data_IF_977965319558
#
_entry.id   IF_977965319558
#
_cell.length_a   1.000
_cell.length_b   1.000
_cell.length_c   1.000
_cell.angle_alpha   90.00
_cell.angle_beta   90.00
_cell.angle_gamma   90.00
#
_symmetry.space_group_name_H-M   'P 1'
#
loop_
_entity.id
_entity.type
_entity.pdbx_description
1 polymer ?
#
# COMPACT_ATOMS: atom_id res chain seq x y z
N UNK A 1 -19.35 9.25 -7.07
CA UNK A 1 -19.00 9.46 -6.13
C UNK A 1 -17.24 9.30 -6.16
N UNK A 2 -16.74 10.55 -6.41
CA UNK A 2 -15.18 10.70 -6.83
C UNK A 2 -14.53 10.38 -5.24
N UNK A 3 -14.12 9.19 -4.90
CA UNK A 3 -13.80 9.29 -3.51
C UNK A 3 -11.97 9.48 -3.68
N UNK A 4 -11.36 11.13 -3.30
CA UNK A 4 -10.70 11.49 -3.11
C UNK A 4 -9.17 11.11 -2.91
N UNK A 5 -8.92 11.60 -4.27
CA UNK A 5 -7.19 11.40 -4.67
C UNK A 5 -6.73 12.84 -3.85
N UNK A 6 -7.55 13.53 -3.28
CA UNK A 6 -6.74 14.68 -2.58
C UNK A 6 -6.30 14.33 -1.08
N UNK A 7 -7.03 12.99 -0.68
CA UNK A 7 -6.71 12.25 0.81
C UNK A 7 -5.20 11.51 0.58
N UNK A 8 -4.79 11.21 -0.41
CA UNK A 8 -3.31 10.73 -0.36
C UNK A 8 -2.57 11.50 -0.79
N UNK A 9 -2.51 12.26 -1.65
CA UNK A 9 -1.86 13.90 -1.67
C UNK A 9 -1.13 14.38 -0.57
N UNK A 10 -2.61 14.26 0.45
CA UNK A 10 -2.12 14.93 1.91
C UNK A 10 -0.60 13.63 2.61
N UNK A 11 -1.16 12.76 2.38
CA UNK A 11 -0.22 11.75 2.78
C UNK A 11 1.09 11.55 2.67
N UNK A 12 1.12 12.07 1.06
CA UNK A 12 2.41 12.04 0.38
C UNK A 12 3.29 13.10 0.68
N UNK A 13 2.21 14.72 1.60
CA UNK A 13 2.90 15.77 1.40
C UNK A 13 3.19 15.86 3.10
N UNK A 14 2.23 15.38 4.05
CA UNK A 14 3.13 15.82 5.36
C UNK A 14 2.86 14.64 5.95
N UNK A 15 2.64 13.02 5.36
CA UNK A 15 3.18 11.87 5.83
C UNK A 15 4.79 10.96 6.39
N UNK A 16 4.88 10.51 6.83
CA UNK A 16 5.36 9.38 6.56
C UNK A 16 5.40 7.98 5.80
N UNK A 17 5.89 7.51 4.72
CA UNK A 17 5.87 6.61 3.83
C UNK A 17 6.38 5.99 3.85
N UNK A 18 6.51 4.63 2.97
CA UNK A 18 7.57 4.04 2.67
C UNK A 18 7.32 3.49 1.42
N UNK A 19 8.37 3.71 0.24
CA UNK A 19 7.99 2.91 -0.83
C UNK A 19 9.30 1.49 -1.39
N UNK A 20 8.36 1.02 -2.25
CA UNK A 20 9.40 -0.28 -2.79
C UNK A 20 9.15 -1.22 -2.05
N UNK A 21 9.15 -2.22 -2.81
CA UNK A 21 8.90 -4.39 -2.28
C UNK A 21 9.44 -4.41 -0.84
N UNK A 22 10.80 -4.48 -1.25
CA UNK A 22 11.61 -4.60 0.08
C UNK A 22 11.35 -4.16 1.35
N UNK A 23 11.47 -2.61 1.45
CA UNK A 23 11.09 -1.98 2.22
C UNK A 23 9.71 -2.36 2.65
N UNK A 24 8.59 -2.05 2.32
CA UNK A 24 7.39 -2.68 2.45
C UNK A 24 7.20 -3.83 3.27
N UNK A 25 7.86 -4.89 2.68
CA UNK A 25 7.96 -6.13 3.73
C UNK A 25 8.87 -5.90 5.06
N UNK A 26 9.44 -5.09 5.01
CA UNK A 26 10.23 -4.92 6.17
C UNK A 26 9.26 -4.39 7.43
N UNK A 27 8.98 -3.30 6.93
CA UNK A 27 7.72 -2.49 7.56
C UNK A 27 6.72 -3.89 8.17
N UNK A 28 6.06 -4.18 6.86
CA UNK A 28 4.69 -5.59 7.11
C UNK A 28 5.04 -6.28 8.57
N UNK A 29 6.77 -7.14 8.35
CA UNK A 29 6.94 -7.73 9.28
C UNK A 29 7.23 -7.18 10.61
N UNK A 30 7.60 -5.69 10.69
CA UNK A 30 7.27 -5.18 12.33
C UNK A 30 6.21 -4.32 12.40
N UNK A 31 5.00 -4.73 11.70
CA UNK A 31 3.77 -4.37 11.91
C UNK A 31 3.41 -2.77 12.13
N UNK A 32 4.41 -1.97 11.50
CA UNK A 32 4.26 -0.52 11.23
C UNK A 32 3.69 0.31 10.35
N UNK A 33 2.92 -0.59 9.79
CA UNK A 33 2.23 0.24 8.49
C UNK A 33 1.08 0.09 8.57
N UNK A 34 0.57 0.87 8.65
CA UNK A 34 -1.53 1.05 8.37
C UNK A 34 -2.35 0.55 7.59
N UNK A 35 -1.49 1.03 6.83
CA UNK A 35 -2.19 1.14 4.85
C UNK A 35 -1.43 0.61 4.50
N UNK A 36 -1.31 -0.31 3.23
CA UNK A 36 -0.86 -0.63 1.83
C UNK A 36 -1.17 -0.19 0.75
N UNK A 37 -0.87 0.60 -0.27
CA UNK A 37 -0.89 0.78 -1.53
C UNK A 37 -0.88 -0.32 -2.37
N UNK A 38 -1.31 -0.79 -3.21
CA UNK A 38 -0.93 -1.68 -4.24
C UNK A 38 -1.16 -1.23 -6.04
N UNK A 39 -0.56 -0.89 -6.39
CA UNK A 39 -0.67 -0.38 -8.08
C UNK A 39 -1.01 -1.68 -9.06
N UNK A 40 -1.97 -1.48 -10.40
CA UNK A 40 -2.52 -2.17 -10.95
C UNK A 40 -1.44 -3.12 -11.63
N UNK A 41 -0.59 -2.27 -11.64
CA UNK A 41 0.72 -2.84 -12.36
C UNK A 41 1.85 -3.17 -12.08
N UNK A 42 1.35 -3.93 -10.89
CA UNK A 42 2.17 -4.82 -10.15
C UNK A 42 2.05 -6.47 -10.65
N UNK A 43 2.86 -7.81 -10.83
CA UNK A 43 2.86 -8.79 -11.63
C UNK A 43 1.98 -9.44 -9.99
N UNK A 44 1.52 -10.27 -10.98
CA UNK A 44 0.49 -10.91 -9.89
C UNK A 44 0.51 -11.65 -8.39
N UNK A 45 2.16 -12.44 -8.82
CA UNK A 45 2.48 -12.75 -7.67
C UNK A 45 3.04 -11.97 -6.39
N UNK A 46 3.70 -11.19 -6.63
CA UNK A 46 3.77 -9.93 -5.89
C UNK A 46 3.29 -10.19 -5.11
N UNK A 47 1.76 -8.93 -6.05
CA UNK A 47 0.42 -9.05 -5.96
C UNK A 47 0.40 -9.74 -4.50
N UNK A 48 -0.14 -10.89 -4.75
CA UNK A 48 -0.38 -11.82 -3.92
C UNK A 48 0.82 -11.86 -2.40
N UNK A 49 1.66 -12.16 -2.91
CA UNK A 49 2.49 -12.02 -1.50
C UNK A 49 2.13 -10.87 -0.49
N UNK A 50 2.47 -9.83 -1.23
CA UNK A 50 1.92 -8.46 -0.17
C UNK A 50 0.64 -8.70 0.24
N UNK A 51 -0.31 -8.96 0.07
CA UNK A 51 -1.65 -9.35 0.64
C UNK A 51 -1.38 -9.92 1.71
N UNK A 52 -0.99 -11.51 1.34
CA UNK A 52 -0.45 -12.30 2.12
C UNK A 52 -0.49 -11.49 3.42
N UNK A 53 0.96 -11.33 3.49
CA UNK A 53 1.58 -10.20 4.56
C UNK A 53 0.66 -9.36 5.15
N UNK A 54 -0.16 -8.82 4.76
CA UNK A 54 -1.00 -7.84 4.78
C UNK A 54 -2.26 -8.49 5.76
N UNK A 55 -2.41 -9.65 5.61
CA UNK A 55 -3.70 -10.28 6.03
C UNK A 55 -2.94 -10.68 7.14
N UNK A 56 -1.58 -11.31 7.69
CA UNK A 56 -1.20 -11.37 8.66
C UNK A 56 -1.11 -10.61 9.55
N UNK A 57 -0.31 -9.13 9.27
CA UNK A 57 -0.17 -8.03 9.67
C UNK A 57 -1.49 -7.28 10.19
N UNK A 58 -2.43 -7.73 10.08
CA UNK A 58 -4.12 -7.04 9.99
C UNK A 58 -4.06 -5.72 9.38
N UNK A 59 -3.20 -5.60 8.22
CA UNK A 59 -2.97 -4.37 7.42
C UNK A 59 -3.72 -3.67 6.69
N UNK A 60 -5.12 -2.73 6.53
CA UNK A 60 -5.64 -2.69 4.90
C UNK A 60 -5.04 -2.02 3.99
N UNK A 61 -4.90 -3.12 3.31
CA UNK A 61 -4.68 -2.95 1.34
C UNK A 61 -5.80 -2.43 0.64
N UNK A 62 -5.02 -1.34 0.21
CA UNK A 62 -6.26 -0.66 -1.08
C UNK A 62 -5.44 -0.61 -2.53
N UNK A 63 -6.66 -0.88 -3.06
CA UNK A 63 -5.67 -1.38 -5.01
C UNK A 63 -6.26 -0.17 -5.01
N UNK A 64 -4.57 0.81 -5.81
CA UNK A 64 -4.67 1.78 -6.80
C UNK A 64 -4.79 1.47 -8.34
N UNK A 65 -6.03 1.34 -8.50
CA UNK A 65 -6.35 1.54 -10.23
C UNK A 65 -5.87 2.79 -10.46
N UNK A 66 -5.09 3.19 -11.35
CA UNK A 66 -3.94 4.47 -11.85
C UNK A 66 -5.29 5.29 -12.58
N UNK A 67 -5.09 6.46 -11.88
CA UNK A 67 -5.76 7.80 -12.60
C UNK A 67 -5.67 8.07 -14.25
N UNK A 68 -6.65 7.48 -15.19
CA UNK A 68 -6.45 7.93 -16.71
C UNK A 68 -6.29 9.25 -16.21
#
# INVERSE_FOLDING_TARGET
MRASTTGWLWVMKSGKYTLGYKTVLKTLRNSKGKLILISNNCPPLRKSEIEYYAMLAKVGVHHYNGSE
#
